data_IF_195350954019
#
_entry.id   IF_195350954019
#
_cell.length_a   1.000
_cell.length_b   1.000
_cell.length_c   1.000
_cell.angle_alpha   90.00
_cell.angle_beta   90.00
_cell.angle_gamma   90.00
#
_symmetry.space_group_name_H-M   'P 1'
#
loop_
_entity.id
_entity.type
_entity.pdbx_description
1 polymer ?
#
# COMPACT_ATOMS: atom_id res chain seq x y z
N UNK A 1 -3.22 -2.87 38.69
CA UNK A 1 -3.87 -3.17 37.69
C UNK A 1 -3.92 -3.97 36.71
N UNK A 2 -4.94 -4.92 36.04
CA UNK A 2 -4.76 -5.72 35.13
C UNK A 2 -4.18 -5.25 33.75
N UNK A 3 -3.69 -6.10 33.19
CA UNK A 3 -2.31 -5.20 31.51
C UNK A 3 -3.61 -4.77 30.98
N UNK A 4 -5.03 -5.59 30.86
CA UNK A 4 -6.35 -5.33 29.71
C UNK A 4 -6.67 -3.94 30.01
N UNK A 5 -7.08 -3.53 31.35
CA UNK A 5 -7.44 -2.21 31.70
C UNK A 5 -6.56 -1.41 31.75
N UNK A 6 -4.70 -1.31 31.97
CA UNK A 6 -3.98 -0.20 31.24
C UNK A 6 -3.88 -0.25 29.91
N UNK A 7 -3.97 -1.09 28.84
CA UNK A 7 -4.25 -1.12 27.38
C UNK A 7 -6.02 0.13 27.42
N UNK A 8 -6.69 -0.64 28.00
CA UNK A 8 -7.53 0.21 27.45
C UNK A 8 -7.71 1.76 27.73
N UNK A 9 -7.18 2.23 29.28
CA UNK A 9 -7.20 3.49 29.99
C UNK A 9 -5.86 4.10 29.20
N UNK A 10 -4.66 3.32 28.77
CA UNK A 10 -4.11 4.50 27.29
C UNK A 10 -4.80 4.99 26.30
N UNK A 11 -5.78 3.82 25.75
CA UNK A 11 -6.12 4.20 24.20
C UNK A 11 -7.06 5.55 24.81
N UNK A 12 -7.90 5.63 25.60
CA UNK A 12 -8.72 6.80 26.15
C UNK A 12 -7.99 8.06 26.04
N UNK A 13 -6.58 8.15 27.06
CA UNK A 13 -5.30 9.33 26.89
C UNK A 13 -5.06 9.49 25.67
N UNK A 14 -4.44 8.01 24.82
CA UNK A 14 -3.25 8.55 23.68
C UNK A 14 -3.86 7.97 22.27
N UNK A 15 -5.22 7.51 22.26
CA UNK A 15 -5.43 7.47 20.96
C UNK A 15 -5.69 7.80 19.64
N UNK A 16 -5.26 7.68 18.53
CA UNK A 16 -5.39 8.35 17.13
C UNK A 16 -7.16 8.45 16.72
N UNK A 17 -7.87 9.21 17.90
CA UNK A 17 -8.90 9.27 17.76
C UNK A 17 -9.77 9.68 17.06
N UNK A 18 -8.76 10.82 16.16
CA UNK A 18 -9.33 11.62 15.14
C UNK A 18 -9.20 11.17 13.51
N UNK A 19 -8.53 9.35 13.69
CA UNK A 19 -8.57 9.07 12.03
C UNK A 19 -10.07 8.69 11.18
N UNK A 20 -10.30 9.15 10.04
CA UNK A 20 -12.17 9.03 9.87
C UNK A 20 -12.36 8.01 9.74
N UNK A 21 -11.60 6.76 9.32
CA UNK A 21 -11.92 5.00 10.12
C UNK A 21 -12.74 5.01 11.15
N UNK A 22 -11.90 5.72 11.94
CA UNK A 22 -12.35 5.47 13.68
C UNK A 22 -13.09 5.98 14.06
N UNK A 23 -13.93 6.83 13.28
CA UNK A 23 -15.29 7.79 13.65
C UNK A 23 -16.29 7.09 12.57
N UNK A 24 -16.40 5.94 12.47
CA UNK A 24 -17.25 5.62 11.29
C UNK A 24 -17.68 3.69 11.77
N UNK A 25 -19.10 3.42 11.45
CA UNK A 25 -19.28 1.76 11.47
C UNK A 25 -19.66 1.44 10.44
N UNK A 26 -19.16 2.48 8.95
CA UNK A 26 -19.47 2.25 7.56
C UNK A 26 -18.48 1.19 7.39
N UNK A 27 -19.02 -0.06 7.01
CA UNK A 27 -18.19 -1.10 6.85
C UNK A 27 -17.57 -1.12 5.59
N UNK A 28 -17.54 -0.38 4.50
CA UNK A 28 -17.13 -0.28 3.48
C UNK A 28 -16.10 1.01 3.54
N UNK A 29 -16.48 2.21 4.12
CA UNK A 29 -15.33 3.21 4.68
C UNK A 29 -14.26 2.20 5.58
N UNK A 30 -14.30 1.63 6.46
CA UNK A 30 -13.58 0.70 7.24
C UNK A 30 -12.51 -0.26 6.38
N UNK A 31 -13.45 -0.92 5.63
CA UNK A 31 -12.26 -2.38 4.81
C UNK A 31 -11.63 -1.33 3.54
N UNK A 32 -12.02 -0.27 2.97
CA UNK A 32 -10.96 0.38 2.15
C UNK A 32 -9.78 0.92 3.05
N UNK A 33 -9.85 1.65 4.28
CA UNK A 33 -8.83 2.11 5.63
C UNK A 33 -7.91 0.80 5.11
N UNK A 34 -8.61 -0.38 5.94
CA UNK A 34 -7.93 -1.64 5.90
C UNK A 34 -6.43 -1.93 4.81
N UNK A 35 -7.34 -1.95 3.70
CA UNK A 35 -6.87 -2.06 2.60
C UNK A 35 -5.61 -0.93 1.97
N UNK A 36 -6.11 0.47 2.29
CA UNK A 36 -5.22 1.04 1.92
C UNK A 36 -3.83 1.01 2.72
N UNK A 37 -3.95 0.68 4.15
CA UNK A 37 -3.19 0.73 4.89
C UNK A 37 -2.09 -0.46 4.88
N UNK A 38 -2.33 -1.58 3.86
CA UNK A 38 -1.93 -2.52 4.25
C UNK A 38 -0.28 -1.98 3.36
N UNK A 39 0.58 -2.14 4.19
CA UNK A 39 2.32 -1.67 3.94
C UNK A 39 2.26 -0.44 3.38
N UNK A 40 1.13 0.27 3.94
CA UNK A 40 1.69 2.19 3.34
C UNK A 40 1.28 2.87 4.97
N UNK A 41 1.79 3.84 4.86
CA UNK A 41 1.85 4.84 5.91
C UNK A 41 0.41 5.53 6.12
N UNK A 42 0.13 5.67 6.84
CA UNK A 42 -0.68 6.23 7.85
C UNK A 42 -1.31 7.98 7.40
N UNK A 43 0.07 8.60 7.38
CA UNK A 43 0.37 9.69 6.47
C UNK A 43 -0.48 10.19 5.31
N UNK A 44 0.49 9.04 4.27
CA UNK A 44 0.12 8.93 3.17
C UNK A 44 -0.71 8.44 2.49
N UNK A 45 -2.24 7.64 3.34
CA UNK A 45 -3.81 7.31 2.95
C UNK A 45 -4.22 8.58 3.58
N UNK A 46 -4.14 8.75 4.33
CA UNK A 46 -5.28 10.10 4.58
C UNK A 46 -5.00 11.58 3.91
N UNK A 47 -3.68 12.08 3.74
CA UNK A 47 -3.46 12.91 2.84
C UNK A 47 -3.82 13.26 1.63
N UNK A 48 -3.80 11.46 0.86
CA UNK A 48 -3.88 11.60 -0.44
C UNK A 48 -4.96 10.89 -0.95
N UNK A 49 -5.05 9.85 -0.82
CA UNK A 49 -6.04 8.84 -0.83
C UNK A 49 -7.29 8.34 -0.53
N UNK A 50 -7.52 8.70 0.89
CA UNK A 50 -9.07 7.94 1.58
C UNK A 50 -9.99 9.08 0.87
N UNK A 51 -9.84 9.90 1.07
CA UNK A 51 -11.31 11.10 0.54
C UNK A 51 -11.02 11.23 -0.87
N UNK A 52 -10.25 11.39 -1.92
CA UNK A 52 -10.29 11.17 -3.30
C UNK A 52 -11.07 10.22 -3.77
N UNK A 53 -10.59 8.65 -3.20
CA UNK A 53 -11.09 7.34 -3.33
C UNK A 53 -12.66 7.48 -3.15
N UNK A 54 -12.88 8.11 -2.24
CA UNK A 54 -14.31 8.24 -1.73
C UNK A 54 -15.17 8.95 -2.14
N UNK A 55 -14.84 10.64 -2.71
CA UNK A 55 -15.90 11.03 -3.11
C UNK A 55 -15.92 10.64 -4.80
N UNK A 56 -14.76 9.63 -5.19
CA UNK A 56 -14.87 9.41 -6.73
C UNK A 56 -15.90 7.91 -6.35
N UNK A 57 -15.65 7.22 -5.20
CA UNK A 57 -16.65 5.52 -5.22
C UNK A 57 -17.24 5.77 -3.90
N UNK A 58 -18.37 6.48 -3.62
CA UNK A 58 -18.58 6.93 -2.05
C UNK A 58 -19.30 5.49 -1.55
N UNK A 59 -19.69 4.80 -2.34
CA UNK A 59 -20.10 3.10 -1.73
C UNK A 59 -19.32 2.00 -2.72
N UNK A 60 -19.67 0.68 -1.81
CA UNK A 60 -18.97 -0.43 -2.21
C UNK A 60 -19.61 -0.93 -3.62
N UNK A 61 -20.81 -0.53 -3.31
CA UNK A 61 -21.21 -0.68 -5.06
C UNK A 61 -20.85 0.03 -6.30
N UNK A 62 -20.29 1.58 -5.92
CA UNK A 62 -20.02 2.40 -7.18
C UNK A 62 -18.42 1.55 -7.64
N UNK A 63 -18.08 1.15 -6.41
CA UNK A 63 -16.69 0.19 -6.74
C UNK A 63 -16.99 -0.56 -7.58
N UNK A 64 -18.14 -1.85 -7.50
CA UNK A 64 -18.20 -2.72 -8.45
C UNK A 64 -19.28 -2.44 -9.76
N UNK A 65 -19.49 -1.18 -9.95
CA UNK A 65 -20.27 -0.49 -11.56
C UNK A 65 -19.06 -0.32 -12.59
N UNK A 66 -17.82 0.27 -11.52
CA UNK A 66 -16.60 0.97 -11.98
C UNK A 66 -15.81 0.07 -12.95
N UNK A 67 -15.27 0.76 -14.21
CA UNK A 67 -14.73 0.18 -14.93
C UNK A 67 -12.97 -0.63 -14.00
N UNK A 68 -12.30 -1.23 -14.09
CA UNK A 68 -11.13 -1.55 -13.60
C UNK A 68 -10.04 -0.51 -13.57
N UNK A 69 -9.78 0.18 -14.29
CA UNK A 69 -9.12 1.10 -14.90
C UNK A 69 -9.28 2.66 -13.94
N UNK A 70 -10.77 2.68 -14.00
CA UNK A 70 -10.65 4.37 -13.14
C UNK A 70 -10.65 4.00 -11.70
N UNK A 71 -10.59 2.16 -11.29
CA UNK A 71 -10.04 1.94 -9.77
C UNK A 71 -8.85 1.89 -9.71
N UNK A 72 -7.69 1.52 -10.49
CA UNK A 72 -6.37 1.44 -10.90
C UNK A 72 -5.71 3.57 -10.88
N UNK A 73 -6.74 3.99 -11.59
CA UNK A 73 -6.37 5.28 -11.60
C UNK A 73 -6.44 6.01 -10.36
N UNK A 74 -7.48 5.99 -9.50
CA UNK A 74 -7.43 6.26 -8.35
C UNK A 74 -6.51 5.75 -7.50
N UNK A 75 -6.06 4.67 -7.17
CA UNK A 75 -5.49 4.41 -6.68
C UNK A 75 -3.57 4.16 -7.61
N UNK A 76 -3.44 5.39 -8.17
CA UNK A 76 -2.08 5.36 -8.77
C UNK A 76 -1.41 6.08 -8.20
N UNK A 77 0.00 5.53 -7.22
CA UNK A 77 0.93 6.03 -6.81
C UNK A 77 0.63 5.42 -5.22
N UNK A 78 0.30 5.16 -4.92
CA UNK A 78 -0.03 4.23 -3.47
C UNK A 78 0.44 3.00 -3.27
N UNK A 79 0.60 1.93 -4.77
CA UNK A 79 1.41 0.79 -4.71
C UNK A 79 0.35 -0.34 -4.43
N UNK A 80 1.17 -1.60 -4.77
CA UNK A 80 0.68 -3.21 -4.48
C UNK A 80 -0.98 -2.79 -5.10
N UNK A 81 -0.84 -2.56 -6.40
CA UNK A 81 -2.21 -2.62 -7.39
C UNK A 81 -3.03 -3.69 -7.19
N UNK A 82 -2.69 -5.11 -6.78
CA UNK A 82 -2.82 -6.04 -6.60
C UNK A 82 -4.38 -6.02 -5.15
N UNK A 83 -3.82 -4.83 -4.37
CA UNK A 83 -5.07 -4.96 -3.82
C UNK A 83 -6.48 -3.81 -4.08
N UNK A 84 -6.25 -2.45 -4.95
CA UNK A 84 -7.28 -2.38 -6.05
C UNK A 84 -7.87 -3.35 -6.44
N UNK A 85 -7.43 -4.45 -7.28
CA UNK A 85 -7.89 -5.47 -8.10
C UNK A 85 -8.17 -6.57 -6.90
N UNK A 86 -7.96 -6.67 -5.73
CA UNK A 86 -8.80 -7.24 -4.98
C UNK A 86 -9.74 -6.49 -4.35
N UNK A 87 -9.32 -5.35 -4.20
CA UNK A 87 -10.99 -4.33 -3.21
C UNK A 87 -11.82 -4.82 -4.33
N UNK A 88 -12.18 -3.97 -5.76
CA UNK A 88 -12.79 -4.12 -6.97
C UNK A 88 -13.59 -5.82 -7.04
N UNK A 89 -12.40 -6.58 -7.49
CA UNK A 89 -13.22 -7.91 -7.07
C UNK A 89 -14.06 -8.52 -6.40
N UNK A 90 -13.86 -7.99 -4.77
CA UNK A 90 -14.82 -8.25 -3.27
C UNK A 90 -15.68 -7.17 -3.91
N UNK A 91 -15.65 -5.66 -4.51
CA UNK A 91 -17.28 -5.09 -4.53
C UNK A 91 -18.31 -5.89 -5.30
N UNK A 92 -17.99 -6.32 -6.85
CA UNK A 92 -18.52 -7.31 -7.35
C UNK A 92 -18.68 -8.50 -6.99
N UNK A 93 -17.69 -9.20 -6.64
CA UNK A 93 -18.79 -10.76 -5.63
C UNK A 93 -19.30 -10.51 -4.44
N UNK A 94 -19.20 -9.51 -3.78
CA UNK A 94 -19.90 -8.97 -2.62
C UNK A 94 -21.26 -8.56 -2.68
N UNK A 95 -21.78 -8.06 -4.71
CA UNK A 95 -22.64 -7.03 -5.05
C UNK A 95 -22.85 -5.89 -3.43
N UNK A 96 -21.51 -5.01 -3.66
CA UNK A 96 -22.11 -3.77 -3.25
C UNK A 96 -22.36 -4.12 -1.70
N UNK A 97 -22.10 -5.37 -1.06
CA UNK A 97 -22.31 -5.42 0.42
C UNK A 97 -21.49 -6.48 1.16
N UNK A 98 -20.78 -6.05 1.73
CA UNK A 98 -19.77 -7.26 2.51
C UNK A 98 -20.55 -7.85 3.66
N UNK A 99 -19.52 -8.99 3.22
CA UNK A 99 -20.10 -10.55 4.33
C UNK A 99 -19.87 -9.69 5.84
N UNK A 100 -20.92 -10.42 6.66
CA UNK A 100 -20.92 -9.76 8.26
C UNK A 100 -19.91 -10.67 9.28
N UNK A 101 -19.22 -12.35 8.69
CA UNK A 101 -18.79 -12.93 9.51
C UNK A 101 -17.13 -13.07 8.74
N UNK A 102 -16.79 -13.28 10.10
CA UNK A 102 -14.79 -13.69 9.59
C UNK A 102 -14.56 -14.52 8.86
N UNK A 103 -15.25 -15.58 9.13
CA UNK A 103 -15.23 -16.33 7.62
C UNK A 103 -15.32 -16.37 6.23
N UNK A 104 -16.67 -16.07 6.23
CA UNK A 104 -16.92 -14.98 5.15
C UNK A 104 -15.94 -13.97 4.79
N UNK A 105 -15.38 -13.23 5.13
CA UNK A 105 -14.82 -12.21 4.89
C UNK A 105 -12.82 -13.36 4.24
N UNK A 106 -13.02 -13.69 5.17
CA UNK A 106 -11.49 -13.91 5.15
C UNK A 106 -11.03 -15.24 3.70
N UNK A 107 -12.78 -15.51 3.26
CA UNK A 107 -12.44 -16.29 1.49
C UNK A 107 -12.41 -15.17 0.60
N UNK A 108 -12.61 -13.97 1.05
CA UNK A 108 -12.74 -13.38 0.21
C UNK A 108 -10.70 -12.97 -0.64
N UNK A 109 -10.84 -12.55 -1.56
CA UNK A 109 -9.36 -12.34 -2.34
C UNK A 109 -8.72 -11.11 -1.31
N UNK A 110 -7.45 -11.22 -0.50
CA UNK A 110 -7.04 -9.98 -0.34
C UNK A 110 -7.21 -9.74 0.68
N UNK A 111 -7.98 -10.51 1.27
CA UNK A 111 -9.16 -10.19 2.99
C UNK A 111 -8.06 -11.16 3.82
N UNK A 112 -6.95 -11.39 5.07
CA UNK A 112 -6.56 -12.23 5.27
C UNK A 112 -7.48 -12.54 6.91
N UNK A 113 -6.84 -13.19 7.20
CA UNK A 113 -7.61 -13.46 9.38
C UNK A 113 -7.36 -12.24 9.69
N UNK A 114 -6.50 -11.47 9.35
CA UNK A 114 -6.24 -9.92 10.57
C UNK A 114 -6.74 -9.07 9.94
N UNK A 115 -7.19 -9.14 8.67
CA UNK A 115 -8.21 -8.28 7.90
C UNK A 115 -9.67 -8.36 7.89
N UNK A 116 -9.85 -9.34 8.23
CA UNK A 116 -11.67 -10.00 8.24
C UNK A 116 -11.68 -9.93 9.92
N UNK A 117 -11.08 -10.08 10.68
CA UNK A 117 -11.38 -9.34 12.34
C UNK A 117 -11.48 -8.13 12.19
N UNK A 118 -10.67 -7.16 11.79
CA UNK A 118 -10.35 -6.02 11.71
C UNK A 118 -11.65 -5.58 11.50
N UNK A 119 -12.24 -5.36 10.19
CA UNK A 119 -13.58 -4.99 9.81
C UNK A 119 -14.66 -5.87 10.81
N UNK A 120 -14.34 -6.84 11.24
CA UNK A 120 -15.79 -7.60 12.22
C UNK A 120 -15.34 -6.70 13.90
N UNK A 121 -14.26 -6.51 13.81
CA UNK A 121 -14.61 -5.80 14.98
C UNK A 121 -14.70 -4.14 15.12
N UNK A 122 -14.20 -3.73 13.73
CA UNK A 122 -14.86 -1.90 13.85
C UNK A 122 -15.72 -1.63 13.52
N UNK A 123 -16.84 -2.65 12.93
CA UNK A 123 -17.97 -2.76 12.51
C UNK A 123 -18.90 -2.45 13.87
N UNK A 124 -18.55 -4.54 14.25
CA UNK A 124 -19.66 -5.01 15.19
C UNK A 124 -19.61 -4.97 16.18
N UNK A 125 -18.28 -4.51 16.76
CA UNK A 125 -17.66 -5.08 17.96
C UNK A 125 -17.46 -6.45 18.62
N UNK A 126 -17.08 -6.84 17.51
CA UNK A 126 -17.04 -8.71 17.99
C UNK A 126 -15.48 -8.85 18.69
N UNK A 127 -15.61 -9.76 19.97
CA UNK A 127 -14.73 -10.13 20.85
C UNK A 127 -13.80 -10.40 19.91
N UNK A 128 -12.98 -10.41 18.83
CA UNK A 128 -12.01 -11.18 17.68
C UNK A 128 -10.51 -10.27 18.24
N UNK A 129 -9.51 -10.88 18.46
CA UNK A 129 -7.86 -10.38 18.30
C UNK A 129 -7.66 -9.96 16.60
N UNK A 130 -7.02 -8.60 16.58
CA UNK A 130 -6.30 -8.60 15.38
C UNK A 130 -4.78 -8.67 15.24
N UNK A 131 -4.26 -8.85 14.30
CA UNK A 131 -3.04 -9.50 14.40
C UNK A 131 -2.33 -8.59 13.27
N UNK A 132 -1.88 -7.68 13.38
CA UNK A 132 -0.91 -6.81 12.00
C UNK A 132 0.65 -6.80 12.31
N UNK A 133 1.30 -6.38 11.52
CA UNK A 133 2.57 -5.87 12.24
C UNK A 133 3.07 -5.96 13.23
N UNK A 134 2.35 -4.42 13.67
CA UNK A 134 2.75 -3.83 14.84
C UNK A 134 2.27 -4.94 15.74
N UNK A 135 1.00 -5.45 15.72
CA UNK A 135 0.51 -6.10 17.20
C UNK A 135 1.60 -7.23 17.29
N UNK A 136 2.12 -8.28 16.34
CA UNK A 136 2.99 -9.36 16.27
C UNK A 136 3.96 -8.62 16.87
N UNK A 137 4.61 -7.79 16.65
CA UNK A 137 6.01 -6.73 16.95
C UNK A 137 5.70 -6.86 18.76
N UNK A 138 4.48 -6.12 19.42
CA UNK A 138 4.28 -5.85 20.20
C UNK A 138 4.07 -7.34 21.60
N UNK A 139 3.40 -8.03 20.90
CA UNK A 139 3.26 -9.81 21.28
C UNK A 139 4.46 -9.66 21.80
N UNK A 140 5.55 -10.01 20.22
CA UNK A 140 6.95 -10.73 20.64
C UNK A 140 7.90 -10.05 21.61
N UNK A 141 7.60 -8.71 21.72
CA UNK A 141 8.38 -7.91 22.57
C UNK A 141 7.58 -8.34 24.24
N UNK A 142 6.37 -8.92 24.39
CA UNK A 142 5.61 -8.32 25.83
C UNK A 142 5.99 -10.11 26.20
N UNK A 143 6.24 -11.17 25.33
CA UNK A 143 6.02 -12.46 25.66
C UNK A 143 7.37 -12.85 25.97
N UNK A 144 8.30 -12.03 24.87
CA UNK A 144 9.23 -12.79 24.91
C UNK A 144 10.10 -13.67 23.55
N UNK A 145 9.55 -13.42 22.83
CA UNK A 145 9.41 -14.30 21.95
C UNK A 145 10.49 -14.23 20.57
N UNK A 146 11.44 -14.80 20.10
CA UNK A 146 12.24 -14.94 19.23
C UNK A 146 11.95 -15.16 17.71
N UNK A 147 11.03 -15.48 17.68
CA UNK A 147 10.20 -15.86 16.49
C UNK A 147 8.60 -15.44 15.92
N UNK A 148 8.81 -15.27 14.79
CA UNK A 148 6.99 -14.93 14.60
C UNK A 148 6.78 -16.24 14.75
N UNK A 149 6.37 -17.38 15.10
CA UNK A 149 5.29 -17.84 15.16
C UNK A 149 3.72 -17.90 15.22
N UNK A 150 3.01 -18.10 13.79
CA UNK A 150 1.62 -17.10 13.53
C UNK A 150 0.60 -17.79 14.88
N UNK A 151 0.43 -19.24 14.50
CA UNK A 151 0.10 -19.81 15.92
C UNK A 151 0.22 -19.77 17.07
N UNK A 152 1.21 -19.40 17.92
CA UNK A 152 1.56 -18.82 19.20
C UNK A 152 1.29 -17.04 19.29
N UNK A 153 1.07 -16.79 17.89
CA UNK A 153 0.86 -15.07 18.48
C UNK A 153 -0.67 -14.91 18.27
N UNK A 154 -0.98 -16.06 17.66
CA UNK A 154 -2.78 -16.11 17.40
C UNK A 154 -2.98 -16.54 18.81
N UNK A 155 -2.60 -17.52 19.93
CA UNK A 155 -2.83 -17.32 21.07
C UNK A 155 -2.32 -16.65 21.77
N UNK A 156 -1.25 -16.02 21.59
CA UNK A 156 -1.34 -14.76 22.54
C UNK A 156 -2.08 -13.81 22.33
N UNK A 157 -2.45 -13.49 21.16
CA UNK A 157 -3.49 -12.10 21.08
C UNK A 157 -4.64 -12.61 21.48
N UNK A 158 -5.31 -14.11 21.75
CA UNK A 158 -6.46 -13.80 22.51
C UNK A 158 -6.12 -14.01 23.54
N UNK A 159 -5.33 -14.40 24.26
CA UNK A 159 -5.00 -14.27 26.19
C UNK A 159 -5.24 -12.86 26.31
N UNK A 160 -4.04 -12.08 25.48
CA UNK A 160 -4.00 -10.70 26.09
C UNK A 160 -5.80 -9.88 25.63
N UNK A 161 -6.73 -10.07 24.81
CA UNK A 161 -7.97 -9.71 24.39
C UNK A 161 -8.57 -9.12 25.50
N UNK A 162 -9.36 -7.65 25.50
CA UNK A 162 -10.13 -7.26 26.33
C UNK A 162 -11.54 -7.59 25.94
N UNK A 163 -12.30 -8.52 26.25
CA UNK A 163 -13.35 -9.24 25.35
C UNK A 163 -14.67 -8.36 25.56
N UNK A 164 -14.41 -7.67 26.83
CA UNK A 164 -15.81 -6.11 27.15
C UNK A 164 -15.39 -5.14 25.98
N UNK A 165 -14.03 -5.04 25.76
CA UNK A 165 -13.93 -3.54 25.00
C UNK A 165 -12.90 -4.07 23.78
N UNK A 166 -13.52 -4.70 23.04
CA UNK A 166 -12.51 -5.06 21.79
C UNK A 166 -11.95 -4.19 21.03
N UNK A 167 -12.66 -3.42 20.63
CA UNK A 167 -12.33 -2.38 19.77
C UNK A 167 -11.38 -1.36 19.91
N UNK A 168 -12.04 -0.93 21.61
CA UNK A 168 -10.14 0.02 22.15
C UNK A 168 -9.25 -0.67 22.30
N UNK A 169 -9.07 -2.24 22.85
CA UNK A 169 -8.10 -2.99 22.83
C UNK A 169 -7.75 -2.99 21.76
N UNK A 170 -7.94 -3.58 20.85
CA UNK A 170 -7.68 -3.79 19.10
C UNK A 170 -6.53 -1.97 18.44
N UNK A 171 -7.27 -1.13 18.76
CA UNK A 171 -6.87 0.17 18.67
C UNK A 171 -5.71 0.44 18.90
N UNK A 172 -5.80 0.20 20.68
CA UNK A 172 -4.34 0.29 21.40
C UNK A 172 -3.58 -0.31 21.28
N UNK A 173 -3.82 -1.39 20.65
CA UNK A 173 -2.54 -2.33 20.48
C UNK A 173 -1.87 -2.33 18.94
N UNK A 174 -2.86 -1.54 18.07
CA UNK A 174 -1.98 -1.42 16.78
C UNK A 174 -0.92 0.26 16.99
N UNK A 175 -2.06 0.93 17.58
CA UNK A 175 -1.40 2.56 18.38
C UNK A 175 -0.12 2.33 19.57
N UNK A 176 -0.01 1.46 19.80
CA UNK A 176 1.41 1.25 21.08
C UNK A 176 2.14 1.16 20.39
N UNK A 177 1.84 -0.01 18.78
CA UNK A 177 3.17 -1.08 18.41
C UNK A 177 3.30 0.45 17.11
N UNK A 178 2.64 1.44 16.62
CA UNK A 178 3.14 2.20 15.87
C UNK A 178 3.51 3.42 16.42
N UNK A 179 3.42 3.89 17.51
CA UNK A 179 3.52 5.33 18.08
C UNK A 179 4.57 4.79 19.23
N UNK A 180 4.73 3.72 20.17
CA UNK A 180 5.39 3.60 21.45
C UNK A 180 6.67 2.27 21.21
N UNK A 181 5.82 0.81 20.81
CA UNK A 181 6.94 -0.18 20.94
C UNK A 181 7.19 -0.36 19.36
N UNK A 182 7.81 0.82 18.87
CA UNK A 182 8.48 1.08 17.42
C UNK A 182 9.43 -0.30 17.22
N UNK A 183 10.16 -0.22 16.10
CA UNK A 183 10.88 -0.97 15.67
C UNK A 183 12.03 -1.24 16.49
N UNK A 184 12.73 0.55 15.96
CA UNK A 184 14.27 0.53 16.49
C UNK A 184 14.34 1.65 17.93
N UNK A 185 13.78 2.47 17.71
CA UNK A 185 13.51 3.09 19.37
C UNK A 185 11.98 3.13 19.80
N UNK A 186 11.98 1.95 21.08
CA UNK A 186 11.15 1.62 21.25
C UNK A 186 10.83 2.80 22.86
N UNK A 187 9.61 3.09 23.02
CA UNK A 187 9.45 3.95 24.30
C UNK A 187 9.06 3.32 25.29
N UNK A 188 9.97 2.46 26.08
CA UNK A 188 9.31 1.46 26.92
C UNK A 188 8.76 1.54 28.42
N UNK A 189 8.98 3.16 28.68
CA UNK A 189 8.62 3.68 30.00
C UNK A 189 7.53 4.21 29.66
N UNK A 190 6.70 4.80 28.74
CA UNK A 190 5.78 5.52 28.19
C UNK A 190 4.82 4.38 27.71
N UNK A 191 5.04 2.57 27.99
CA UNK A 191 4.40 2.22 27.29
C UNK A 191 3.86 1.19 28.69
N UNK A 192 2.21 1.38 28.49
CA UNK A 192 1.33 0.83 29.13
C UNK A 192 1.36 -1.09 29.57
N UNK A 193 2.04 -1.57 28.55
CA UNK A 193 2.70 -3.12 29.13
C UNK A 193 3.77 -2.94 29.88
N UNK A 194 4.62 -1.99 30.00
CA UNK A 194 5.94 -1.80 30.45
C UNK A 194 6.28 -2.79 31.80
N UNK A 195 5.29 -2.63 32.86
CA UNK A 195 5.34 -3.25 34.16
C UNK A 195 5.31 -5.18 33.91
N UNK A 196 4.48 -5.34 33.11
CA UNK A 196 4.70 -7.24 32.62
C UNK A 196 5.49 -7.20 31.16
N UNK A 197 6.40 -6.67 30.52
CA UNK A 197 6.74 -6.76 29.38
C UNK A 197 7.85 -7.49 29.78
N UNK A 198 8.02 -8.75 29.18
CA UNK A 198 9.45 -9.62 29.56
C UNK A 198 10.45 -9.06 28.83
N UNK A 199 10.45 -8.64 27.71
CA UNK A 199 11.26 -8.13 26.83
C UNK A 199 11.91 -6.65 26.70
N UNK A 200 11.16 -5.93 27.52
CA UNK A 200 11.62 -4.64 28.32
C UNK A 200 13.35 -4.30 28.03
N UNK A 201 14.06 -5.24 29.06
CA UNK A 201 15.49 -4.67 28.71
C UNK A 201 15.76 -4.78 27.77
N UNK A 202 15.73 -5.72 26.87
CA UNK A 202 15.93 -6.05 25.79
C UNK A 202 15.60 -6.29 24.46
N UNK A 203 14.29 -5.38 24.20
CA UNK A 203 13.26 -5.16 23.20
C UNK A 203 13.96 -5.60 21.29
N UNK A 204 14.85 -5.19 21.17
CA UNK A 204 15.18 -5.35 20.08
C UNK A 204 15.57 -6.96 20.02
N UNK A 205 15.94 -7.46 20.56
CA UNK A 205 16.09 -8.98 20.92
C UNK A 205 14.14 -9.81 20.52
N UNK A 206 13.50 -8.88 20.35
CA UNK A 206 12.21 -9.61 19.96
C UNK A 206 11.21 -8.92 19.17
N UNK A 207 11.28 -9.38 17.96
CA UNK A 207 11.49 -10.84 17.78
C UNK A 207 13.13 -10.61 17.27
N UNK A 208 13.94 -11.91 16.79
CA UNK A 208 14.88 -11.52 16.66
C UNK A 208 14.87 -11.17 14.77
N UNK A 209 15.66 -10.27 14.36
CA UNK A 209 16.15 -9.29 13.33
C UNK A 209 16.41 -10.72 12.45
N UNK A 210 15.64 -10.21 11.21
CA UNK A 210 16.12 -11.50 10.08
C UNK A 210 17.14 -10.48 9.44
N UNK A 211 18.14 -11.37 9.03
CA UNK A 211 19.16 -11.14 7.85
C UNK A 211 18.78 -10.28 6.75
N UNK A 212 19.21 -9.01 6.38
CA UNK A 212 18.89 -8.21 5.24
C UNK A 212 19.22 -9.34 4.18
N UNK A 213 18.61 -9.85 3.38
CA UNK A 213 19.02 -10.33 1.86
C UNK A 213 19.34 -9.03 0.93
N UNK A 214 20.82 -9.02 0.65
CA UNK A 214 21.03 -8.15 -0.38
C UNK A 214 19.75 -8.46 -1.36
N UNK A 215 19.40 -7.15 -2.18
CA UNK A 215 18.42 -6.77 -3.07
C UNK A 215 18.99 -6.92 -4.48
N UNK A 216 18.82 -7.44 -5.60
CA UNK A 216 19.94 -7.95 -7.08
C UNK A 216 18.61 -6.31 -7.73
N UNK A 217 20.33 -6.19 -8.40
CA UNK A 217 19.68 -4.68 -9.38
C UNK A 217 19.53 -5.54 -10.88
N UNK A 218 18.57 -5.11 -11.33
CA UNK A 218 17.74 -5.63 -12.65
C UNK A 218 18.05 -4.28 -13.49
N UNK A 219 18.87 -4.72 -14.82
CA UNK A 219 19.03 -3.74 -15.90
C UNK A 219 17.91 -3.62 -17.27
N UNK A 220 17.58 -2.81 -17.31
CA UNK A 220 16.41 -3.42 -18.71
C UNK A 220 16.63 -1.65 -19.61
N UNK A 221 15.70 -2.11 -20.75
CA UNK A 221 15.46 -0.39 -21.31
C UNK A 221 14.33 -0.48 -21.58
N UNK A 222 13.78 0.89 -21.43
CA UNK A 222 12.49 0.90 -21.74
C UNK A 222 12.47 1.83 -23.21
N UNK A 223 11.50 1.47 -24.15
CA UNK A 223 11.40 1.60 -25.35
C UNK A 223 9.94 2.62 -25.51
N UNK A 224 10.71 3.83 -25.87
CA UNK A 224 9.95 4.74 -26.21
C UNK A 224 9.65 4.83 -27.44
N UNK A 225 8.39 4.51 -28.11
CA UNK A 225 7.75 4.74 -29.75
C UNK A 225 6.70 5.77 -30.10
N UNK A 226 7.15 6.61 -30.65
CA UNK A 226 5.86 7.61 -31.52
C UNK A 226 5.79 7.67 -32.46
N UNK A 227 4.57 7.71 -32.76
CA UNK A 227 3.48 7.89 -34.08
C UNK A 227 2.87 9.51 -33.73
N UNK A 228 2.90 10.63 -34.60
CA UNK A 228 1.78 11.56 -35.19
C UNK A 228 1.92 12.33 -33.62
N UNK A 229 3.07 12.23 -32.67
CA UNK A 229 2.96 12.94 -31.11
C UNK A 229 1.92 11.80 -30.64
N UNK A 230 2.03 10.93 -30.74
CA UNK A 230 1.30 9.73 -29.73
C UNK A 230 2.36 8.90 -29.53
N UNK A 231 2.66 8.82 -28.20
CA UNK A 231 3.39 7.50 -27.58
C UNK A 231 2.52 6.11 -27.21
N UNK A 232 3.08 5.58 -28.06
CA UNK A 232 2.87 3.54 -27.63
C UNK A 232 2.94 3.55 -26.21
N UNK A 233 2.01 2.38 -25.92
CA UNK A 233 2.57 2.06 -24.82
C UNK A 233 1.19 0.52 -24.98
N UNK A 234 1.70 -0.26 -23.43
CA UNK A 234 0.87 -1.45 -23.38
C UNK A 234 0.37 -1.20 -22.06
N UNK A 235 -0.68 -2.26 -22.28
CA UNK A 235 -1.26 -3.04 -21.28
C UNK A 235 -0.75 -3.80 -20.29
N UNK A 236 0.03 -3.95 -18.93
CA UNK A 236 0.61 -5.13 -18.73
C UNK A 236 -0.39 -5.86 -18.11
N UNK A 237 0.44 -7.26 -19.02
CA UNK A 237 -0.52 -8.73 -18.53
C UNK A 237 0.56 -9.75 -17.60
N UNK A 238 1.89 -9.26 -16.93
CA UNK A 238 2.25 -9.47 -16.35
C UNK A 238 2.06 -9.77 -14.72
N UNK A 239 2.07 -10.46 -13.96
CA UNK A 239 2.19 -10.51 -12.82
C UNK A 239 2.27 -8.77 -12.07
N UNK A 240 3.40 -8.69 -12.36
CA UNK A 240 4.28 -7.16 -12.18
C UNK A 240 3.30 -6.15 -12.36
N UNK A 241 2.62 -5.60 -12.25
CA UNK A 241 2.11 -4.11 -12.46
C UNK A 241 0.99 -4.60 -13.59
N UNK A 242 0.13 -5.95 -13.45
CA UNK A 242 -0.54 -6.14 -14.11
C UNK A 242 -1.76 -5.26 -13.94
N UNK A 243 -2.76 -4.88 -15.11
CA UNK A 243 -3.57 -3.98 -15.91
C UNK A 243 -3.16 -2.69 -15.88
N UNK A 244 -1.71 -2.26 -15.31
CA UNK A 244 -1.71 -0.84 -15.45
C UNK A 244 -0.64 -0.62 -17.20
N UNK A 245 -1.17 0.60 -17.52
CA UNK A 245 -0.57 0.82 -18.72
C UNK A 245 0.98 1.85 -18.66
N UNK A 246 1.73 1.13 -19.47
CA UNK A 246 3.25 1.72 -19.37
C UNK A 246 3.83 1.61 -20.88
N UNK A 247 5.06 1.88 -20.46
CA UNK A 247 6.04 1.50 -22.16
C UNK A 247 6.41 0.27 -22.00
N UNK A 248 6.60 -0.08 -23.18
CA UNK A 248 7.53 -1.52 -23.27
C UNK A 248 9.08 -1.38 -22.75
N UNK A 249 9.45 -2.63 -22.35
CA UNK A 249 10.61 -2.75 -21.54
C UNK A 249 11.04 -4.29 -21.92
N UNK A 250 11.99 -3.83 -22.62
CA UNK A 250 12.69 -5.36 -23.01
C UNK A 250 14.39 -5.41 -21.84
N UNK A 251 14.56 -6.62 -22.12
CA UNK A 251 16.06 -6.92 -21.49
C UNK A 251 17.32 -6.65 -22.48
N UNK A 252 17.02 -6.81 -24.23
CA UNK A 252 18.05 -6.29 -24.98
C UNK A 252 18.17 -5.22 -25.29
N UNK A 253 19.24 -4.62 -25.83
CA UNK A 253 19.34 -3.51 -26.20
C UNK A 253 19.02 -3.63 -27.63
N UNK A 254 18.11 -1.76 -28.31
CA UNK A 254 17.66 -1.93 -29.44
C UNK A 254 17.86 -0.68 -29.75
N UNK A 255 18.30 -0.33 -31.25
CA UNK A 255 18.26 0.42 -31.77
C UNK A 255 17.61 1.93 -31.38
N UNK A 256 18.32 3.62 -31.28
CA UNK A 256 17.43 4.55 -30.72
C UNK A 256 18.51 5.07 -29.99
N UNK A 257 17.66 6.59 -29.53
CA UNK A 257 18.49 7.71 -29.09
C UNK A 257 17.79 7.89 -27.11
N UNK A 258 19.17 7.26 -26.64
CA UNK A 258 19.25 7.85 -25.59
C UNK A 258 18.80 9.08 -24.99
N UNK A 259 17.70 8.74 -24.35
CA UNK A 259 16.43 10.19 -23.48
C UNK A 259 17.24 10.08 -22.13
N UNK A 260 17.56 9.01 -21.25
CA UNK A 260 17.78 8.64 -20.01
C UNK A 260 17.89 7.97 -19.51
N UNK A 261 18.30 7.69 -18.49
CA UNK A 261 17.78 6.91 -17.25
C UNK A 261 17.25 6.67 -16.17
N UNK A 262 16.22 5.92 -16.02
CA UNK A 262 15.53 5.83 -14.51
C UNK A 262 15.32 5.00 -13.95
N UNK A 263 15.86 4.68 -12.25
CA UNK A 263 16.25 4.08 -11.25
C UNK A 263 14.99 3.81 -10.26
N UNK A 264 14.05 3.00 -9.91
CA UNK A 264 12.99 2.54 -9.32
C UNK A 264 13.65 1.19 -8.28
N UNK A 265 12.99 1.21 -6.85
CA UNK A 265 13.24 0.24 -6.01
C UNK A 265 12.46 -0.18 -5.58
N UNK A 266 11.91 -1.58 -5.77
CA UNK A 266 10.81 -3.00 -5.42
C UNK A 266 11.36 -3.64 -4.30
N UNK A 267 10.02 -3.84 -3.62
CA UNK A 267 10.50 -4.45 -2.20
C UNK A 267 11.27 -5.88 -2.25
N UNK A 268 11.75 -6.29 -3.72
CA UNK A 268 12.54 -7.43 -4.04
C UNK A 268 13.44 -7.34 -4.97
N UNK A 269 13.64 -6.32 -5.76
CA UNK A 269 14.74 -5.95 -6.68
C UNK A 269 14.73 -4.44 -6.64
N UNK A 270 16.43 -4.13 -7.35
CA UNK A 270 16.10 -2.45 -8.06
C UNK A 270 16.20 -2.54 -9.61
N UNK A 271 15.28 -1.74 -9.94
CA UNK A 271 15.26 -1.35 -11.22
C UNK A 271 16.08 -0.23 -11.87
N UNK A 272 16.92 -0.75 -12.63
CA UNK A 272 17.72 0.48 -13.68
C UNK A 272 16.89 0.56 -15.26
N UNK A 273 16.60 1.31 -15.66
CA UNK A 273 15.92 1.40 -17.21
C UNK A 273 16.80 2.98 -17.85
N UNK A 274 17.45 2.09 -18.86
CA UNK A 274 17.99 2.75 -19.80
C UNK A 274 16.16 3.34 -20.95
N UNK A 275 16.34 4.43 -21.10
CA UNK A 275 14.91 5.34 -21.35
C UNK A 275 15.84 5.21 -23.15
N UNK A 276 14.78 4.59 -24.23
CA UNK A 276 15.30 4.90 -25.42
C UNK A 276 13.98 5.06 -26.57
N UNK A 277 14.44 6.19 -26.99
CA UNK A 277 13.17 6.42 -28.26
C UNK A 277 13.97 5.79 -29.18
N UNK A 278 13.13 5.03 -29.94
CA UNK A 278 13.34 3.69 -30.85
C UNK A 278 12.80 3.84 -32.02
N UNK A 279 13.63 4.02 -33.43
CA UNK A 279 12.44 4.18 -34.73
C UNK A 279 11.98 2.38 -35.28
N UNK A 280 12.07 1.63 -34.60
CA UNK A 280 11.52 0.45 -34.67
C UNK A 280 10.28 0.36 -34.52
N UNK A 281 9.08 -0.71 -34.98
CA UNK A 281 8.12 -1.12 -34.87
C UNK A 281 8.56 -1.96 -33.58
N UNK A 282 7.90 -1.74 -32.56
CA UNK A 282 7.11 -2.34 -31.39
C UNK A 282 6.15 -2.13 -31.25
N UNK A 283 5.71 -3.62 -30.95
CA UNK A 283 4.21 -3.92 -30.46
C UNK A 283 3.88 -3.25 -29.30
N UNK A 284 2.60 -2.56 -29.50
CA UNK A 284 1.81 -1.61 -28.38
C UNK A 284 0.57 -2.17 -28.51
N UNK A 285 -0.36 -2.13 -27.04
CA UNK A 285 -1.65 -2.01 -27.22
C UNK A 285 -2.28 -0.76 -27.49
N UNK A 286 -2.18 0.60 -27.24
CA UNK A 286 -2.60 1.84 -28.06
C UNK A 286 -1.63 2.85 -27.97
N UNK A 287 -2.33 3.91 -28.75
CA UNK A 287 -1.22 5.29 -28.86
C UNK A 287 -1.68 6.62 -28.25
N UNK A 288 -1.68 6.92 -27.42
CA UNK A 288 -2.21 7.93 -26.86
C UNK A 288 -1.07 9.50 -27.12
N UNK A 289 -2.01 10.77 -26.71
CA UNK A 289 -1.16 11.96 -26.50
C UNK A 289 -0.71 12.32 -25.19
N UNK A 290 -0.66 13.38 -25.03
CA UNK A 290 -0.37 13.46 -23.74
C UNK A 290 -1.12 13.81 -22.47
N UNK A 291 -2.77 14.18 -22.84
CA UNK A 291 -3.76 13.97 -22.35
C UNK A 291 -4.28 12.69 -22.04
N UNK A 292 -4.08 11.73 -23.35
CA UNK A 292 -5.34 10.66 -22.91
C UNK A 292 -4.45 10.02 -21.99
N UNK A 293 -2.70 10.57 -21.72
CA UNK A 293 -1.93 9.51 -20.84
C UNK A 293 -2.30 9.75 -19.49
N UNK A 294 -2.46 11.14 -19.24
CA UNK A 294 -3.03 11.61 -17.93
C UNK A 294 -4.04 11.19 -17.45
N UNK A 295 -5.23 10.71 -18.03
CA UNK A 295 -6.17 9.30 -17.77
C UNK A 295 -6.22 8.15 -17.28
N UNK A 296 -4.74 7.46 -17.87
CA UNK A 296 -4.33 6.19 -17.98
C UNK A 296 -3.74 5.91 -16.72
N UNK A 297 -4.17 4.94 -16.42
CA UNK A 297 -3.48 4.28 -14.24
C UNK A 297 -2.01 3.75 -14.91
N UNK A 298 -0.78 4.85 -14.82
CA UNK A 298 0.42 4.30 -14.66
C UNK A 298 1.18 3.82 -13.47
N UNK A 299 2.56 2.95 -13.46
CA UNK A 299 3.22 3.24 -12.39
C UNK A 299 4.32 4.21 -12.21
N UNK A 300 4.59 4.04 -11.17
CA UNK A 300 5.69 4.97 -10.78
C UNK A 300 6.89 4.80 -11.92
N UNK A 301 7.23 4.06 -11.99
CA UNK A 301 8.26 3.65 -12.95
C UNK A 301 7.91 4.30 -14.32
N UNK A 302 6.57 3.95 -14.52
CA UNK A 302 6.06 4.57 -16.54
C UNK A 302 5.65 6.03 -16.37
N UNK A 303 5.55 6.58 -14.98
CA UNK A 303 5.90 8.19 -14.65
C UNK A 303 7.31 8.70 -14.84
N UNK A 304 8.07 7.99 -14.32
CA UNK A 304 9.26 8.58 -14.89
C UNK A 304 10.02 8.00 -16.03
N UNK A 305 9.32 7.27 -16.63
CA UNK A 305 9.69 7.22 -18.06
C UNK A 305 8.78 8.67 -18.97
N UNK A 306 7.68 8.89 -18.37
CA UNK A 306 7.64 10.09 -18.83
C UNK A 306 7.81 11.47 -18.87
N UNK A 307 8.50 12.08 -17.68
CA UNK A 307 9.27 12.66 -16.79
C UNK A 307 10.36 12.73 -18.21
N UNK A 308 11.34 11.70 -17.87
CA UNK A 308 12.62 12.02 -18.61
C UNK A 308 12.30 11.98 -20.12
N UNK A 309 10.99 11.59 -20.87
CA UNK A 309 10.72 12.00 -22.46
C UNK A 309 10.68 13.20 -22.14
N UNK A 310 9.65 14.18 -21.81
CA UNK A 310 9.38 15.67 -21.39
C UNK A 310 10.75 16.46 -21.59
N UNK A 311 11.45 15.79 -20.12
CA UNK A 311 13.04 16.68 -20.29
C UNK A 311 13.90 16.51 -21.20
N UNK A 312 13.88 15.25 -21.92
CA UNK A 312 14.60 15.06 -23.43
C UNK A 312 14.21 16.05 -24.75
N UNK A 313 12.79 16.47 -24.51
CA UNK A 313 12.23 17.05 -25.57
C UNK A 313 12.45 18.39 -25.25
N UNK A 314 12.60 18.87 -24.01
CA UNK A 314 12.85 20.71 -23.74
C UNK A 314 14.37 21.01 -24.03
N UNK A 315 14.99 20.14 -24.08
CA UNK A 315 16.72 20.16 -24.26
C UNK A 315 17.00 20.24 -25.95
N UNK A 316 15.75 19.34 -26.56
CA UNK A 316 16.24 19.41 -28.28
C UNK A 316 15.43 20.32 -28.82
N UNK A 317 14.96 20.78 -28.08
CA UNK A 317 13.85 22.35 -28.68
C UNK A 317 15.23 23.56 -28.66
N UNK A 318 15.99 24.21 -30.01
CA UNK A 318 16.57 25.29 -29.93
C UNK A 318 15.61 26.53 -29.52
N UNK A 319 16.30 27.54 -28.43
CA UNK A 319 16.36 28.52 -27.88
C UNK A 319 16.10 29.12 -29.41
N UNK A 320 15.39 29.34 -30.13
CA UNK A 320 15.05 30.19 -31.50
C UNK A 320 13.58 31.33 -30.62
N UNK A 321 14.24 32.76 -30.27
CA UNK A 321 13.59 33.63 -30.30
C UNK A 321 13.48 34.67 -29.06
N UNK A 322 14.90 34.96 -28.89
CA UNK A 322 15.26 36.39 -28.79
C UNK A 322 15.87 36.86 -29.60
N UNK A 323 15.88 37.28 -30.26
CA UNK A 323 16.70 38.18 -31.28
C UNK A 323 16.14 38.51 -32.62
N UNK A 324 15.14 39.72 -32.36
CA UNK A 324 13.94 40.48 -33.02
C UNK A 324 13.93 41.58 -32.16
N UNK A 325 14.28 42.18 -31.99
CA UNK A 325 14.04 43.85 -31.32
C UNK A 325 15.10 44.32 -30.12
N UNK A 326 15.91 44.60 -31.81
CA UNK A 326 16.73 46.53 -31.22
C UNK A 326 16.45 46.92 -32.46
#
# INVERSE_FOLDING_TARGET
>A
MKVKEAIFQWYQENGRHDLPWRQTSDAYKIYLSEIMLQQTQVKTVLERFYFPFLERFPTLQSVAEAPLDDVLKMWEGLGYYTRAKNLHHTAIICKGVLPTRPEELGGLKGIGKSTAHAICVFVYHEPLPILDANVKRVLCRYFALHVKNEKVLWEKAWKLLHVSHPYEHNQAMMDIGARVCTPKNPQCDACPLSLTCKGKSAPQNYPKPLQKVKVPTKKRFALVCEREGKLGLIQRKEKLLHGLWGFVQSDEMTEGVMLGQVCHTYSHFKLVLDVIQTPLHVSVDGWFNSEEIAHLALSTVDKKIKECIEKATIKSTPIKEAIEEV
#
